data_IF_801656260549
#
_entry.id   IF_801656260549
#
_cell.length_a   1.000
_cell.length_b   1.000
_cell.length_c   1.000
_cell.angle_alpha   90.00
_cell.angle_beta   90.00
_cell.angle_gamma   90.00
#
_symmetry.space_group_name_H-M   'P 1'
#
loop_
_entity.id
_entity.type
_entity.pdbx_description
1 polymer ?
#
# COMPACT_ATOMS: atom_id res chain seq x y z
N UNK A 1 0.72 2.73 19.72
CA UNK A 1 1.78 3.04 18.77
C UNK A 1 3.16 3.23 19.21
N UNK A 2 3.75 1.95 19.81
CA UNK A 2 4.86 1.90 20.75
C UNK A 2 6.01 2.48 20.82
N UNK A 3 5.65 2.69 22.18
CA UNK A 3 6.89 3.76 22.98
C UNK A 3 8.25 3.61 22.50
N UNK A 4 9.05 2.63 21.99
CA UNK A 4 10.38 2.83 22.23
C UNK A 4 10.67 2.91 21.13
N UNK A 5 10.08 3.21 19.65
CA UNK A 5 10.44 4.19 18.39
C UNK A 5 10.61 5.23 18.97
N UNK A 6 10.08 6.14 19.74
CA UNK A 6 10.25 7.54 20.30
C UNK A 6 11.43 7.73 21.01
N UNK A 7 12.52 6.10 21.69
CA UNK A 7 13.55 6.18 22.31
C UNK A 7 14.75 5.56 21.85
N UNK A 8 14.41 4.66 21.25
CA UNK A 8 15.71 4.34 20.10
C UNK A 8 15.03 3.64 18.83
N UNK A 9 16.76 3.78 17.90
CA UNK A 9 16.20 3.84 16.11
C UNK A 9 17.40 2.27 16.17
N UNK A 10 16.47 1.62 15.63
CA UNK A 10 17.49 0.24 15.10
C UNK A 10 18.49 0.51 13.31
N UNK A 11 19.32 0.23 13.23
CA UNK A 11 19.44 0.64 11.63
C UNK A 11 20.78 -0.63 11.57
N UNK A 12 20.52 -1.32 9.99
CA UNK A 12 19.54 -1.32 9.57
C UNK A 12 18.37 -2.06 10.46
N UNK A 13 16.86 -1.69 9.38
CA UNK A 13 15.70 -2.24 10.34
C UNK A 13 15.73 -4.00 9.84
N UNK A 14 16.03 -3.48 8.27
CA UNK A 14 15.92 -4.45 6.73
C UNK A 14 17.14 -5.33 6.78
N UNK A 15 17.52 -6.59 6.67
CA UNK A 15 18.90 -7.16 6.51
C UNK A 15 18.37 -7.88 5.64
N UNK A 16 19.52 -8.36 4.62
CA UNK A 16 19.71 -9.55 3.72
C UNK A 16 20.00 -10.59 4.77
N UNK A 17 18.90 -12.08 4.15
CA UNK A 17 19.72 -13.12 4.33
C UNK A 17 21.18 -13.47 4.11
N UNK A 18 21.27 -14.81 4.70
CA UNK A 18 22.31 -15.43 3.98
C UNK A 18 24.11 -14.53 4.32
N UNK A 19 24.12 -13.30 5.08
CA UNK A 19 25.27 -12.72 5.27
C UNK A 19 25.17 -12.10 6.63
N UNK A 20 26.66 -11.82 7.15
CA UNK A 20 26.55 -11.28 8.04
C UNK A 20 26.62 -9.77 8.06
N UNK A 21 25.42 -9.06 8.88
CA UNK A 21 25.48 -7.67 8.96
C UNK A 21 25.19 -7.37 10.07
N UNK A 22 26.08 -5.72 10.34
CA UNK A 22 26.36 -4.79 11.03
C UNK A 22 25.32 -4.54 11.92
N UNK A 23 24.53 -4.40 12.69
CA UNK A 23 23.13 -3.66 13.01
C UNK A 23 23.67 -2.54 14.06
N UNK A 24 23.25 -1.54 14.47
CA UNK A 24 23.37 0.01 14.93
C UNK A 24 22.12 -0.21 15.96
N UNK A 25 21.80 0.03 17.59
CA UNK A 25 20.76 0.51 18.19
C UNK A 25 21.30 1.68 18.62
N UNK A 26 20.53 2.74 18.46
CA UNK A 26 20.97 4.53 19.34
C UNK A 26 19.62 4.73 19.87
N UNK A 27 20.15 5.07 21.01
CA UNK A 27 19.39 6.02 22.39
C UNK A 27 18.82 7.29 21.37
N UNK A 28 17.56 7.97 21.45
CA UNK A 28 17.06 9.57 20.79
C UNK A 28 17.32 10.15 21.99
N UNK A 29 17.67 9.86 22.67
CA UNK A 29 17.63 10.99 23.99
C UNK A 29 18.56 10.84 24.63
N UNK A 30 18.77 11.99 26.12
CA UNK A 30 20.20 11.63 26.64
C UNK A 30 20.20 10.81 28.09
N UNK A 31 18.87 10.61 28.14
CA UNK A 31 18.40 9.97 29.48
C UNK A 31 18.71 8.19 29.44
N UNK A 32 18.25 7.89 27.73
CA UNK A 32 18.58 6.61 27.66
C UNK A 32 19.68 6.29 26.98
N UNK A 33 20.41 6.79 26.92
CA UNK A 33 21.98 6.27 26.47
C UNK A 33 22.42 5.11 27.00
N UNK A 34 22.57 4.25 26.03
CA UNK A 34 24.04 3.20 26.67
C UNK A 34 25.23 3.58 27.32
N UNK A 35 25.59 3.34 28.62
CA UNK A 35 26.62 3.83 28.94
C UNK A 35 27.90 2.76 28.44
N UNK A 36 29.31 3.76 28.21
CA UNK A 36 30.81 3.09 28.16
C UNK A 36 30.84 2.03 29.08
N UNK A 37 30.84 1.88 30.27
CA UNK A 37 31.02 1.69 31.84
C UNK A 37 30.18 -0.09 31.56
N UNK A 38 29.09 0.03 30.61
CA UNK A 38 27.91 -1.37 31.09
C UNK A 38 28.23 -2.30 29.71
N UNK A 39 28.46 -3.65 30.52
CA UNK A 39 28.29 -4.77 29.29
C UNK A 39 27.30 -4.94 29.39
N UNK A 40 26.09 -4.60 27.94
CA UNK A 40 25.19 -5.61 27.50
C UNK A 40 24.86 -6.59 26.57
N UNK A 41 24.34 -7.56 26.80
CA UNK A 41 23.71 -8.61 27.05
C UNK A 41 22.60 -8.64 25.70
N UNK A 42 23.11 -9.08 24.45
CA UNK A 42 21.87 -8.84 23.39
C UNK A 42 21.37 -10.59 23.18
N UNK A 43 20.37 -10.74 23.22
CA UNK A 43 19.90 -11.98 22.55
C UNK A 43 18.81 -11.91 21.54
N UNK A 44 19.49 -12.64 20.42
CA UNK A 44 18.48 -12.57 19.13
C UNK A 44 17.32 -13.85 18.90
N UNK A 45 16.83 -13.74 19.12
CA UNK A 45 15.67 -14.30 18.77
C UNK A 45 14.64 -14.90 17.66
N UNK A 46 14.62 -15.72 16.20
CA UNK A 46 14.10 -15.93 15.36
C UNK A 46 12.85 -15.84 15.74
N UNK A 47 11.83 -15.14 15.27
CA UNK A 47 9.95 -15.38 15.42
C UNK A 47 9.32 -16.73 14.95
N UNK A 48 10.13 -17.76 13.81
CA UNK A 48 9.05 -18.62 13.32
C UNK A 48 10.04 -20.09 14.23
N UNK A 49 10.46 -19.94 14.87
CA UNK A 49 11.70 -21.27 15.76
C UNK A 49 10.80 -21.11 17.17
N UNK A 50 10.11 -22.05 17.84
CA UNK A 50 9.94 -22.44 19.35
C UNK A 50 11.60 -23.25 19.45
N UNK A 51 12.03 -21.76 21.18
CA UNK A 51 13.18 -21.80 21.59
C UNK A 51 12.61 -22.87 23.14
N UNK A 52 11.30 -22.93 23.32
CA UNK A 52 11.13 -23.61 24.50
C UNK A 52 10.85 -25.16 24.21
N UNK A 53 11.57 -25.85 25.37
CA UNK A 53 11.86 -27.77 25.01
C UNK A 53 12.92 -28.04 24.23
N UNK A 54 13.49 -27.12 23.43
CA UNK A 54 14.77 -27.62 22.61
C UNK A 54 15.76 -28.22 23.43
N UNK A 55 16.32 -29.31 23.11
CA UNK A 55 17.61 -29.54 24.04
C UNK A 55 19.16 -28.86 23.77
N UNK A 56 19.04 -28.41 22.31
CA UNK A 56 20.10 -27.78 21.72
C UNK A 56 19.62 -26.52 21.29
N UNK A 57 19.66 -25.32 21.75
CA UNK A 57 19.45 -24.06 21.29
C UNK A 57 20.71 -23.51 21.02
N UNK A 58 21.21 -23.15 19.71
CA UNK A 58 22.62 -22.29 19.20
C UNK A 58 22.83 -20.90 19.95
N UNK A 59 23.95 -21.10 20.75
CA UNK A 59 23.79 -19.67 21.54
C UNK A 59 24.05 -18.76 20.63
N UNK A 60 22.96 -17.65 20.57
CA UNK A 60 22.62 -15.97 19.98
C UNK A 60 22.97 -15.20 21.09
N UNK A 61 23.78 -15.13 21.93
CA UNK A 61 24.21 -14.31 22.91
C UNK A 61 25.48 -13.64 22.16
N UNK A 62 24.69 -12.01 22.48
CA UNK A 62 26.22 -11.19 21.90
C UNK A 62 26.28 -10.58 23.25
N UNK A 63 27.62 -10.14 23.59
CA UNK A 63 27.65 -9.00 24.33
C UNK A 63 28.71 -7.78 24.68
N UNK A 64 28.19 -7.12 24.69
CA UNK A 64 28.58 -5.15 23.74
C UNK A 64 28.07 -4.39 24.84
N UNK A 65 29.79 -3.53 24.75
CA UNK A 65 29.67 -2.28 25.38
C UNK A 65 29.40 -1.34 24.53
N UNK A 66 28.22 -0.53 25.74
CA UNK A 66 28.26 0.72 25.09
C UNK A 66 28.57 1.76 24.49
N UNK A 67 28.68 2.41 23.39
CA UNK A 67 29.29 3.11 23.48
C UNK A 67 28.87 4.63 22.93
N UNK A 68 29.03 5.63 22.64
CA UNK A 68 28.58 7.23 22.74
C UNK A 68 27.04 6.80 22.29
N UNK A 69 26.04 6.01 23.30
CA UNK A 69 24.72 6.30 23.86
C UNK A 69 24.01 5.20 22.61
N UNK A 70 25.40 4.33 22.04
CA UNK A 70 24.75 3.18 21.13
C UNK A 70 25.19 1.34 21.51
N UNK A 71 24.75 0.68 20.98
CA UNK A 71 25.25 -0.92 21.17
C UNK A 71 25.08 -0.83 19.75
N UNK A 72 26.38 -1.92 19.27
CA UNK A 72 26.15 -2.14 18.05
C UNK A 72 27.56 -3.62 17.84
N UNK A 73 27.04 -4.25 17.00
CA UNK A 73 26.92 -6.03 17.03
C UNK A 73 26.68 -6.23 15.71
N UNK A 74 27.20 -7.51 14.89
CA UNK A 74 27.15 -8.64 13.86
C UNK A 74 26.32 -9.34 14.24
N UNK A 75 25.54 -9.92 13.43
CA UNK A 75 24.94 -11.20 13.46
C UNK A 75 25.01 -11.52 11.88
N UNK A 76 24.79 -12.98 12.18
CA UNK A 76 24.09 -13.82 10.17
C UNK A 76 22.68 -14.24 10.54
N UNK A 77 21.64 -13.69 9.87
CA UNK A 77 20.43 -14.19 9.54
C UNK A 77 20.76 -15.49 8.66
N UNK A 78 19.74 -16.64 9.04
CA UNK A 78 19.84 -17.46 8.11
C UNK A 78 18.53 -17.42 7.38
N UNK A 79 17.76 -16.68 7.67
CA UNK A 79 16.55 -17.17 7.00
C UNK A 79 15.58 -15.95 6.78
N UNK A 80 14.42 -15.86 6.19
CA UNK A 80 13.83 -14.78 5.94
C UNK A 80 12.32 -14.76 7.02
N UNK A 81 12.82 -14.06 8.64
CA UNK A 81 12.37 -14.07 9.16
C UNK A 81 12.29 -12.65 10.31
N UNK A 82 11.22 -12.41 10.97
CA UNK A 82 11.12 -11.32 11.93
C UNK A 82 12.37 -12.35 13.17
N UNK A 83 13.27 -11.10 13.37
CA UNK A 83 14.06 -11.15 14.89
C UNK A 83 13.89 -9.87 15.59
N UNK A 84 13.67 -11.21 16.85
CA UNK A 84 13.55 -10.26 18.42
C UNK A 84 15.20 -9.75 18.62
N UNK A 85 15.65 -8.69 18.93
CA UNK A 85 16.84 -8.80 19.93
C UNK A 85 16.15 -7.72 20.75
N UNK A 86 16.47 -8.83 22.22
CA UNK A 86 16.48 -8.42 23.02
C UNK A 86 17.29 -8.41 24.03
N UNK A 87 17.59 -7.00 24.43
CA UNK A 87 18.85 -6.03 25.47
C UNK A 87 18.17 -6.38 27.24
N UNK A 88 20.08 -6.65 27.62
CA UNK A 88 19.37 -6.75 29.15
C UNK A 88 20.87 -5.74 29.61
N UNK A 89 21.22 -5.20 30.80
CA UNK A 89 21.96 -5.10 31.44
C UNK A 89 22.91 -6.04 32.13
N UNK A 90 24.30 -6.37 31.43
CA UNK A 90 25.19 -7.08 32.04
C UNK A 90 24.12 -8.95 32.21
N UNK A 91 24.31 -9.15 33.25
CA UNK A 91 23.89 -10.68 33.34
C UNK A 91 22.16 -10.74 34.14
N UNK A 92 21.75 -9.83 33.94
CA UNK A 92 20.36 -9.15 34.35
C UNK A 92 19.17 -10.27 33.88
N UNK A 93 18.20 -10.26 34.74
CA UNK A 93 17.17 -11.63 34.32
C UNK A 93 16.04 -10.92 33.68
N UNK A 94 16.11 -9.57 33.98
CA UNK A 94 14.88 -8.50 33.37
C UNK A 94 15.35 -8.02 32.32
N UNK A 95 14.61 -8.02 31.33
CA UNK A 95 14.59 -7.50 29.80
C UNK A 95 14.63 -5.74 29.82
N UNK A 96 15.24 -5.34 29.53
CA UNK A 96 15.85 -3.50 29.59
C UNK A 96 14.63 -3.67 28.04
N UNK A 97 14.73 -4.11 27.00
CA UNK A 97 14.29 -3.30 25.92
C UNK A 97 13.98 -5.01 24.78
N UNK A 98 13.14 -4.54 24.06
CA UNK A 98 13.16 -5.73 22.68
C UNK A 98 13.12 -4.91 21.36
N UNK A 99 14.03 -4.57 20.78
CA UNK A 99 13.79 -4.15 19.32
C UNK A 99 13.49 -5.21 17.94
N UNK A 100 13.31 -5.07 17.16
CA UNK A 100 13.21 -6.13 15.47
C UNK A 100 13.84 -6.09 14.85
N UNK A 101 14.62 -6.71 13.77
CA UNK A 101 15.12 -6.90 12.70
C UNK A 101 14.25 -7.39 11.68
N UNK A 102 13.72 -8.00 10.37
CA UNK A 102 13.95 -8.46 9.26
C UNK A 102 14.83 -8.63 8.61
N UNK A 103 14.89 -9.65 8.44
CA UNK A 103 15.65 -10.41 7.05
C UNK A 103 14.38 -10.40 6.12
N UNK A 104 15.11 -10.55 5.06
CA UNK A 104 14.66 -10.83 3.68
C UNK A 104 15.40 -11.32 3.05
N UNK A 105 14.85 -12.42 1.46
CA UNK A 105 15.67 -12.70 0.92
C UNK A 105 15.44 -11.99 -0.19
N UNK A 106 16.83 -12.28 -1.41
CA UNK A 106 17.06 -11.41 -2.68
C UNK A 106 15.98 -10.77 -3.32
N UNK A 107 14.92 -11.54 -3.71
CA UNK A 107 13.84 -10.68 -4.35
C UNK A 107 13.13 -9.46 -3.61
N UNK A 108 13.04 -10.32 -1.91
CA UNK A 108 12.52 -8.55 -1.53
C UNK A 108 13.63 -7.23 -0.83
N UNK A 109 14.90 -8.11 -0.87
CA UNK A 109 16.01 -7.85 -0.75
C UNK A 109 16.53 -6.46 -1.58
N UNK A 110 15.61 -6.25 -3.14
CA UNK A 110 15.99 -5.65 -4.25
C UNK A 110 14.31 -4.72 -4.20
N UNK A 111 13.43 -4.88 -3.65
CA UNK A 111 12.27 -4.49 -3.37
C UNK A 111 12.02 -3.03 -2.55
N UNK A 112 11.33 -2.11 -2.57
CA UNK A 112 11.05 -0.90 -1.33
C UNK A 112 9.71 -1.12 -0.78
N UNK A 113 9.13 -1.37 0.12
CA UNK A 113 7.58 -1.03 0.60
C UNK A 113 7.39 0.11 0.43
N UNK A 114 5.81 0.61 -0.45
CA UNK A 114 5.45 1.45 -0.85
C UNK A 114 3.98 1.51 0.06
N UNK A 115 3.58 2.78 0.79
CA UNK A 115 2.34 2.41 1.36
C UNK A 115 1.14 3.36 -0.07
N UNK A 116 0.03 3.39 -0.70
CA UNK A 116 -0.33 3.19 -1.69
C UNK A 116 -2.32 3.81 -1.64
N UNK A 117 -2.65 3.83 -1.88
CA UNK A 117 -4.56 3.72 -2.64
C UNK A 117 -4.51 3.86 -4.29
N UNK A 118 -5.36 3.28 -4.51
CA UNK A 118 -5.72 2.94 -6.25
C UNK A 118 -7.19 3.55 -6.67
N UNK A 119 -7.75 3.53 -5.07
CA UNK A 119 -9.18 4.14 -5.54
C UNK A 119 -9.51 4.83 -4.60
N UNK A 120 -10.00 6.19 -4.75
CA UNK A 120 -10.13 7.63 -4.15
C UNK A 120 -11.14 8.51 -5.25
N UNK A 121 -11.75 9.34 -4.29
CA UNK A 121 -12.66 10.34 -5.33
C UNK A 121 -12.28 12.05 -4.64
N UNK A 122 -12.41 12.59 -5.53
CA UNK A 122 -12.58 14.16 -4.99
C UNK A 122 -13.85 14.66 -5.45
N UNK A 123 -14.16 15.61 -4.78
CA UNK A 123 -15.60 16.25 -4.45
C UNK A 123 -16.66 16.54 -5.73
N UNK A 124 -16.08 16.41 -6.89
CA UNK A 124 -16.59 16.81 -8.24
C UNK A 124 -17.21 15.58 -8.77
N UNK A 125 -16.63 13.96 -8.44
CA UNK A 125 -17.55 12.45 -8.73
C UNK A 125 -18.79 12.86 -8.26
N UNK A 126 -19.17 13.01 -6.76
CA UNK A 126 -20.48 13.20 -6.53
C UNK A 126 -21.32 13.92 -6.49
N UNK A 127 -21.78 13.84 -7.44
CA UNK A 127 -23.44 14.85 -7.83
C UNK A 127 -24.21 15.43 -6.37
N UNK A 128 -23.58 15.20 -5.23
CA UNK A 128 -24.38 16.00 -4.11
C UNK A 128 -23.79 17.69 -3.96
N UNK A 129 -24.43 18.64 -4.45
CA UNK A 129 -25.27 19.45 -5.29
C UNK A 129 -24.60 20.68 -3.77
N UNK A 130 -23.85 20.61 -2.90
CA UNK A 130 -23.34 21.37 -1.54
C UNK A 130 -22.22 22.22 -1.45
N UNK A 131 -21.06 21.47 -2.22
CA UNK A 131 -19.80 21.58 -1.30
C UNK A 131 -18.46 22.43 -1.91
N UNK A 132 -19.30 22.87 -3.16
CA UNK A 132 -18.28 23.78 -4.29
C UNK A 132 -17.84 25.36 -3.58
N UNK A 133 -18.75 25.08 -2.01
CA UNK A 133 -18.12 26.54 -1.71
C UNK A 133 -16.96 26.65 -0.86
N UNK A 134 -16.64 25.76 -0.30
CA UNK A 134 -15.46 25.78 0.73
C UNK A 134 -14.23 24.98 1.05
N UNK A 135 -13.70 24.91 -0.64
CA UNK A 135 -12.45 24.63 -1.35
C UNK A 135 -12.05 23.13 -0.51
N UNK A 136 -12.94 22.32 0.37
CA UNK A 136 -12.12 21.37 0.48
C UNK A 136 -12.34 19.92 -0.84
N UNK A 137 -11.44 19.19 -0.82
CA UNK A 137 -11.17 18.04 -1.58
C UNK A 137 -10.95 18.09 -2.48
N UNK A 138 -10.21 19.46 -3.32
CA UNK A 138 -10.32 19.48 -4.73
C UNK A 138 -9.03 18.59 -5.23
N UNK A 139 -8.92 18.16 -6.34
CA UNK A 139 -7.99 17.06 -7.10
C UNK A 139 -6.08 17.82 -6.73
N UNK A 140 -5.86 18.72 -6.67
CA UNK A 140 -4.52 19.19 -5.80
C UNK A 140 -4.50 19.15 -4.32
N UNK A 141 -5.75 19.17 -3.81
CA UNK A 141 -5.46 18.91 -2.08
C UNK A 141 -5.41 17.98 -1.82
N UNK A 142 -5.77 16.81 -2.57
CA UNK A 142 -6.40 15.55 -2.48
C UNK A 142 -4.40 14.65 -1.99
N UNK A 143 -3.45 14.52 -2.70
CA UNK A 143 -2.12 14.44 -2.23
C UNK A 143 -1.55 14.71 -1.03
N UNK A 144 -1.85 15.99 -1.13
CA UNK A 144 -1.48 16.49 0.74
C UNK A 144 -1.89 15.87 1.62
N UNK A 145 -3.25 15.63 1.55
CA UNK A 145 -3.86 14.89 2.74
C UNK A 145 -2.89 13.03 2.54
N UNK A 146 -2.97 12.53 1.77
CA UNK A 146 -2.19 11.28 1.46
C UNK A 146 -1.09 11.28 1.78
N UNK A 147 -0.27 12.41 1.76
CA UNK A 147 1.54 12.52 2.03
C UNK A 147 1.48 12.60 3.27
N UNK A 148 0.61 13.81 4.10
CA UNK A 148 0.50 14.00 5.36
C UNK A 148 0.27 12.71 6.65
N UNK A 149 -0.17 11.61 5.80
CA UNK A 149 -0.60 10.44 6.17
C UNK A 149 0.52 8.93 5.85
N UNK A 150 1.75 9.34 5.44
CA UNK A 150 2.44 8.66 4.68
C UNK A 150 2.75 7.85 4.20
N UNK A 151 1.89 8.42 2.69
CA UNK A 151 1.60 7.31 1.61
C UNK A 151 2.44 7.85 0.53
N UNK A 152 2.82 6.71 0.05
CA UNK A 152 4.39 7.01 -1.19
C UNK A 152 3.46 7.15 -2.38
N UNK A 153 2.18 6.54 -2.29
CA UNK A 153 1.50 6.86 -4.06
C UNK A 153 -0.07 7.03 -3.95
N UNK A 154 -0.92 7.45 -4.68
CA UNK A 154 -2.03 7.38 -4.89
C UNK A 154 -2.90 7.49 -5.99
N UNK A 155 -4.11 7.73 -6.36
CA UNK A 155 -4.89 7.80 -7.66
C UNK A 155 -5.78 7.88 -7.67
N UNK A 156 -5.91 9.62 -8.55
CA UNK A 156 -7.90 10.21 -8.08
C UNK A 156 -8.07 8.98 -9.19
N UNK A 157 -9.80 8.68 -8.95
CA UNK A 157 -10.73 7.73 -9.76
C UNK A 157 -11.82 8.33 -9.36
N UNK A 158 -11.89 9.23 -9.99
CA UNK A 158 -13.28 9.84 -10.10
C UNK A 158 -14.59 9.26 -10.83
N UNK A 159 -15.65 8.90 -10.62
CA UNK A 159 -16.45 8.49 -11.61
C UNK A 159 -16.53 8.71 -12.90
N UNK A 160 -16.53 8.47 -13.65
CA UNK A 160 -16.51 8.95 -15.15
C UNK A 160 -15.99 10.11 -15.75
N UNK A 161 -14.13 10.44 -14.82
CA UNK A 161 -13.84 11.35 -15.33
C UNK A 161 -12.22 11.08 -14.95
N UNK A 162 -11.47 11.07 -15.66
CA UNK A 162 -10.39 11.05 -16.05
C UNK A 162 -9.50 12.71 -15.64
N UNK A 163 -10.20 13.37 -16.25
CA UNK A 163 -9.54 14.76 -15.83
C UNK A 163 -9.39 14.93 -14.18
N UNK A 164 -9.43 14.58 -13.82
CA UNK A 164 -9.02 15.26 -11.89
C UNK A 164 -7.63 14.75 -11.96
N UNK A 165 -7.23 13.71 -12.10
CA UNK A 165 -6.30 12.93 -11.59
C UNK A 165 -5.49 13.81 -12.83
N UNK A 166 -5.70 13.91 -14.15
CA UNK A 166 -4.84 14.61 -15.26
C UNK A 166 -4.34 16.66 -14.41
N UNK A 167 -5.69 16.82 -14.12
CA UNK A 167 -5.40 18.34 -13.16
C UNK A 167 -4.68 18.28 -11.95
N UNK A 168 -4.22 17.56 -11.14
CA UNK A 168 -3.29 16.61 -9.83
C UNK A 168 -2.65 16.61 -10.03
N UNK A 169 -2.56 15.94 -11.45
CA UNK A 169 -0.63 15.53 -12.08
C UNK A 169 -0.05 17.03 -12.66
N UNK A 170 -0.91 18.19 -13.48
CA UNK A 170 -0.52 19.04 -14.23
C UNK A 170 -0.07 20.34 -13.14
N UNK A 171 -1.09 20.54 -11.66
CA UNK A 171 -0.96 21.31 -11.03
C UNK A 171 0.64 21.27 -10.30
N UNK A 172 1.20 20.14 -9.82
CA UNK A 172 2.14 19.45 -8.95
C UNK A 172 3.58 19.54 -10.32
N UNK A 173 3.20 19.74 -11.44
CA UNK A 173 4.24 19.51 -12.66
C UNK A 173 5.42 19.87 -12.70
N UNK A 174 5.43 21.08 -11.61
CA UNK A 174 6.76 22.46 -11.80
C UNK A 174 7.94 21.94 -10.01
N UNK A 175 7.32 21.14 -9.36
CA UNK A 175 7.73 20.96 -8.07
C UNK A 175 7.93 19.25 -7.99
N UNK A 176 8.90 19.08 -7.08
CA UNK A 176 9.18 17.48 -6.97
C UNK A 176 8.50 16.88 -5.63
N UNK A 177 8.25 15.76 -5.74
CA UNK A 177 7.29 14.89 -4.63
C UNK A 177 7.82 14.06 -4.57
N UNK A 178 7.79 13.28 -2.69
CA UNK A 178 8.20 11.85 -2.86
C UNK A 178 6.81 11.05 -3.10
N UNK A 179 5.76 11.88 -3.26
CA UNK A 179 3.97 10.65 -3.52
C UNK A 179 3.97 11.32 -4.69
N UNK A 180 3.89 9.62 -5.48
CA UNK A 180 3.60 9.19 -6.89
C UNK A 180 2.28 9.79 -7.23
N UNK A 181 1.70 10.15 -7.83
CA UNK A 181 -0.22 10.34 -8.65
C UNK A 181 0.11 10.37 -10.07
N UNK A 182 -0.97 8.71 -9.85
CA UNK A 182 -0.85 8.03 -11.05
C UNK A 182 -2.27 8.66 -11.38
N UNK A 183 -2.11 8.70 -12.69
CA UNK A 183 -3.57 8.91 -13.47
C UNK A 183 -4.85 7.57 -13.30
N UNK A 184 -5.77 8.24 -13.65
CA UNK A 184 -6.46 7.00 -13.52
C UNK A 184 -8.38 7.93 -13.22
N UNK A 185 -9.29 6.87 -13.50
CA UNK A 185 -10.53 7.10 -13.02
C UNK A 185 -11.22 6.00 -12.75
N UNK A 186 -12.74 6.13 -12.36
CA UNK A 186 -13.07 4.93 -12.36
C UNK A 186 -14.72 4.83 -13.12
N UNK A 187 -14.80 3.61 -13.81
CA UNK A 187 -15.05 3.76 -15.50
C UNK A 187 -16.82 2.63 -15.42
N UNK A 188 -17.48 3.86 -15.81
CA UNK A 188 -18.79 3.35 -15.63
C UNK A 188 -19.22 3.44 -17.07
N UNK A 189 -18.79 2.62 -17.63
CA UNK A 189 -18.98 2.37 -19.04
C UNK A 189 -20.86 1.68 -19.22
N UNK A 190 -21.71 2.52 -20.14
CA UNK A 190 -23.26 2.19 -20.37
C UNK A 190 -23.70 0.75 -20.20
N UNK A 191 -24.75 0.95 -19.43
CA UNK A 191 -24.90 -0.42 -18.89
C UNK A 191 -24.83 -1.16 -18.12
N UNK A 192 -23.41 -0.50 -17.45
CA UNK A 192 -22.74 -1.64 -16.32
C UNK A 192 -22.65 -0.91 -15.12
N UNK A 193 -23.60 -1.59 -14.27
CA UNK A 193 -23.36 -1.74 -12.81
C UNK A 193 -21.84 -1.84 -12.36
N UNK A 194 -21.09 -2.64 -12.96
CA UNK A 194 -19.57 -3.18 -12.33
C UNK A 194 -18.72 -2.19 -12.55
N UNK A 195 -18.72 -1.66 -11.04
CA UNK A 195 -17.44 -0.56 -11.01
C UNK A 195 -16.18 -0.86 -11.10
N UNK A 196 -14.93 -0.42 -12.04
CA UNK A 196 -13.84 -0.94 -12.65
C UNK A 196 -12.91 -0.03 -12.74
N UNK A 197 -12.02 0.28 -11.56
CA UNK A 197 -10.66 1.29 -11.41
C UNK A 197 -9.81 1.09 -12.86
N UNK A 198 -9.85 2.30 -13.57
CA UNK A 198 -8.17 2.52 -14.62
C UNK A 198 -7.24 2.93 -13.80
N UNK A 199 -6.30 2.02 -13.46
CA UNK A 199 -5.29 2.74 -12.31
C UNK A 199 -3.93 2.81 -13.07
N UNK A 200 -3.40 4.14 -13.28
CA UNK A 200 -2.50 4.27 -14.26
C UNK A 200 -2.43 4.30 -15.22
N UNK A 201 -3.48 4.21 -15.91
CA UNK A 201 -3.85 4.40 -17.43
C UNK A 201 -3.49 5.50 -18.15
N UNK A 202 -2.98 5.54 -19.37
CA UNK A 202 -2.60 6.99 -20.30
C UNK A 202 -3.61 7.77 -20.66
N UNK A 203 -4.76 6.95 -20.97
CA UNK A 203 -5.97 7.43 -20.93
C UNK A 203 -7.51 7.50 -20.77
N UNK A 204 -8.44 7.91 -21.19
CA UNK A 204 -9.55 7.72 -20.65
C UNK A 204 -10.26 6.44 -21.09
N UNK A 205 -10.65 5.61 -20.73
CA UNK A 205 -11.64 4.67 -21.12
C UNK A 205 -12.89 5.12 -21.11
N UNK A 206 -13.48 5.91 -20.07
CA UNK A 206 -14.77 6.34 -20.35
C UNK A 206 -14.67 7.58 -21.16
N UNK A 207 -14.41 8.51 -22.14
CA UNK A 207 -13.81 9.35 -22.88
C UNK A 207 -14.32 8.60 -24.24
N UNK A 208 -13.72 7.21 -24.58
CA UNK A 208 -14.14 6.51 -25.52
C UNK A 208 -15.61 6.09 -26.09
N UNK A 209 -16.29 5.90 -25.07
CA UNK A 209 -17.65 5.32 -25.55
C UNK A 209 -18.27 7.12 -25.43
N UNK A 210 -18.06 8.46 -24.88
CA UNK A 210 -18.27 9.05 -24.57
C UNK A 210 -18.40 9.86 -25.88
N UNK A 211 -17.34 9.53 -26.76
CA UNK A 211 -16.61 10.41 -27.98
C UNK A 211 -17.08 9.52 -29.01
N UNK A 212 -17.38 8.27 -29.20
CA UNK A 212 -17.76 7.00 -30.41
C UNK A 212 -18.68 6.23 -29.40
N UNK A 213 -20.01 5.90 -29.37
CA UNK A 213 -20.51 5.23 -28.87
C UNK A 213 -21.20 4.09 -29.88
N UNK A 214 -21.26 4.40 -30.99
CA UNK A 214 -21.02 3.30 -32.59
C UNK A 214 -20.05 2.54 -32.27
N UNK A 215 -18.53 2.84 -32.09
CA UNK A 215 -17.84 1.99 -32.08
C UNK A 215 -18.13 1.36 -30.23
N UNK A 216 -18.28 2.03 -29.16
CA UNK A 216 -18.53 0.76 -28.01
C UNK A 216 -19.67 -0.31 -28.42
N UNK A 217 -20.92 0.06 -28.87
CA UNK A 217 -21.90 -0.76 -29.17
C UNK A 217 -21.12 -2.00 -30.28
N UNK A 218 -20.04 -1.37 -30.95
CA UNK A 218 -19.98 -2.34 -32.38
C UNK A 218 -18.93 -3.49 -31.71
N UNK A 219 -17.73 -2.96 -30.54
CA UNK A 219 -16.78 -3.74 -30.45
C UNK A 219 -17.46 -4.48 -28.96
N UNK A 220 -18.09 -4.45 -28.20
CA UNK A 220 -18.85 -5.07 -27.80
C UNK A 220 -19.43 -6.12 -28.32
N UNK A 221 -20.54 -6.17 -28.98
CA UNK A 221 -21.08 -7.00 -29.71
C UNK A 221 -19.77 -8.30 -30.56
N UNK A 222 -18.88 -7.31 -31.01
CA UNK A 222 -18.01 -8.38 -31.82
C UNK A 222 -17.34 -9.28 -30.29
N UNK A 223 -17.47 -8.84 -29.08
CA UNK A 223 -17.12 -9.83 -28.30
C UNK A 223 -18.00 -10.91 -27.99
N UNK A 224 -19.07 -10.32 -27.53
CA UNK A 224 -20.09 -11.36 -27.49
C UNK A 224 -20.55 -12.18 -28.91
N UNK A 225 -20.14 -11.85 -29.87
CA UNK A 225 -19.84 -12.67 -31.23
C UNK A 225 -18.75 -13.73 -31.39
N UNK A 226 -18.00 -13.57 -31.06
CA UNK A 226 -16.60 -14.15 -31.19
C UNK A 226 -16.35 -14.84 -30.00
N UNK A 227 -16.99 -14.99 -28.56
CA UNK A 227 -16.58 -15.38 -27.42
C UNK A 227 -17.42 -16.57 -26.55
N UNK A 228 -17.01 -17.19 -26.21
CA UNK A 228 -18.12 -17.81 -24.83
C UNK A 228 -18.13 -17.84 -24.21
N UNK A 229 -19.07 -17.25 -23.75
CA UNK A 229 -19.71 -16.15 -22.29
C UNK A 229 -21.01 -17.29 -21.74
N UNK A 230 -20.71 -18.22 -20.99
CA UNK A 230 -21.54 -19.13 -20.24
C UNK A 230 -22.29 -17.86 -19.27
N UNK A 231 -23.17 -16.97 -19.28
CA UNK A 231 -23.49 -16.57 -18.35
C UNK A 231 -25.07 -15.56 -19.12
N UNK A 232 -25.96 -15.56 -18.25
CA UNK A 232 -27.45 -15.45 -19.33
C UNK A 232 -27.26 -13.67 -19.75
N UNK A 233 -26.88 -12.93 -18.78
CA UNK A 233 -26.39 -11.36 -19.47
C UNK A 233 -25.30 -11.65 -19.87
N UNK A 234 -25.32 -11.87 -21.76
CA UNK A 234 -24.00 -12.07 -22.06
C UNK A 234 -23.57 -10.45 -22.43
N UNK A 235 -24.28 -9.55 -23.06
CA UNK A 235 -24.12 -8.00 -22.71
C UNK A 235 -23.50 -7.10 -21.30
N UNK A 236 -23.82 -7.85 -20.70
CA UNK A 236 -22.83 -7.26 -19.30
C UNK A 236 -21.32 -7.83 -19.32
N UNK A 237 -21.26 -9.12 -18.86
CA UNK A 237 -19.86 -9.63 -19.83
C UNK A 237 -19.00 -8.91 -20.23
N UNK A 238 -19.75 -8.84 -21.76
CA UNK A 238 -18.74 -8.57 -22.82
C UNK A 238 -18.27 -7.16 -22.33
N UNK A 239 -18.91 -5.60 -22.05
CA UNK A 239 -19.34 -5.03 -21.44
C UNK A 239 -17.73 -4.38 -20.30
N UNK A 240 -17.84 -5.55 -19.19
CA UNK A 240 -16.58 -5.76 -18.51
C UNK A 240 -15.49 -6.26 -19.03
N UNK A 241 -15.47 -6.99 -19.97
CA UNK A 241 -13.70 -7.31 -21.25
C UNK A 241 -13.71 -6.23 -21.87
N UNK A 242 -14.50 -5.71 -22.45
CA UNK A 242 -14.54 -4.44 -22.90
C UNK A 242 -13.42 -3.27 -22.22
N UNK A 243 -13.74 -2.98 -21.24
CA UNK A 243 -13.44 -2.35 -20.39
C UNK A 243 -11.89 -2.53 -19.99
N UNK A 244 -11.78 -3.83 -19.47
CA UNK A 244 -10.67 -4.41 -19.05
C UNK A 244 -9.67 -4.17 -20.03
N UNK A 245 -9.91 -4.60 -21.67
CA UNK A 245 -9.29 -4.41 -22.42
C UNK A 245 -8.66 -3.36 -22.68
N UNK A 246 -9.67 -2.18 -22.61
CA UNK A 246 -9.28 -0.45 -22.98
C UNK A 246 -8.31 -0.40 -21.79
N UNK A 247 -8.54 -0.77 -20.81
CA UNK A 247 -7.51 -0.31 -19.63
C UNK A 247 -6.21 -0.85 -20.23
N UNK A 248 -6.43 -2.36 -20.35
CA UNK A 248 -4.76 -2.68 -20.69
C UNK A 248 -4.21 -1.90 -21.90
N UNK A 249 -5.30 -1.84 -22.74
CA UNK A 249 -4.64 -0.22 -24.21
C UNK A 249 -3.75 0.78 -23.52
N UNK A 250 -4.37 1.19 -22.44
CA UNK A 250 -3.76 2.58 -21.65
C UNK A 250 -2.62 2.00 -21.04
N UNK A 251 -2.20 1.11 -21.16
CA UNK A 251 -0.99 1.01 -20.30
C UNK A 251 -0.97 0.50 -18.80
N UNK A 252 -2.70 0.55 -18.29
CA UNK A 252 -3.14 0.54 -17.14
C UNK A 252 -3.01 -0.80 -16.18
N UNK A 253 -3.81 -0.90 -15.40
CA UNK A 253 -4.06 -2.14 -14.61
C UNK A 253 -5.84 -2.10 -14.18
N UNK A 254 -6.59 -2.65 -15.06
CA UNK A 254 -8.02 -2.86 -14.49
C UNK A 254 -8.75 -3.62 -13.46
N UNK A 255 -8.73 -2.68 -12.19
CA UNK A 255 -8.97 -3.32 -10.85
C UNK A 255 -10.80 -3.73 -10.73
N UNK A 256 -10.65 -4.77 -10.23
CA UNK A 256 -12.54 -5.12 -10.13
C UNK A 256 -12.69 -4.91 -8.73
N UNK A 257 -13.84 -3.41 -8.38
CA UNK A 257 -13.90 -3.17 -7.49
C UNK A 257 -15.24 -3.65 -6.82
N UNK A 258 -14.79 -3.60 -5.45
CA UNK A 258 -16.10 -3.96 -4.02
C UNK A 258 -17.09 -4.60 -5.00
N UNK A 259 -17.36 -5.59 -5.03
CA UNK A 259 -18.68 -6.67 -6.20
C UNK A 259 -19.68 -6.87 -5.57
N UNK A 260 -19.17 -6.69 -3.59
CA UNK A 260 -20.25 -7.21 -2.60
C UNK A 260 -20.87 -5.68 -1.89
N UNK A 261 -20.33 -4.69 -2.45
CA UNK A 261 -21.20 -3.13 -2.10
C UNK A 261 -22.61 -3.35 -2.08
N UNK A 262 -23.21 -3.29 -1.07
CA UNK A 262 -24.85 -3.35 -0.81
C UNK A 262 -25.75 -1.72 -0.59
N UNK A 263 -25.93 -1.26 -1.94
CA UNK A 263 -26.63 -0.05 -1.54
C UNK A 263 -28.17 -0.54 -1.38
N UNK A 264 -28.89 -2.05 -1.97
CA UNK A 264 -29.83 -2.69 -1.35
C UNK A 264 -29.71 -4.31 -1.96
N UNK A 265 -29.16 -4.83 -2.51
CA UNK A 265 -28.23 -6.47 -2.82
C UNK A 265 -27.10 -5.81 -3.25
N UNK A 266 -26.52 -7.24 -2.98
CA UNK A 266 -25.10 -6.82 -3.85
C UNK A 266 -24.84 -6.67 -5.33
N UNK A 267 -24.12 -6.02 -5.36
CA UNK A 267 -23.90 -4.94 -6.51
C UNK A 267 -23.33 -6.11 -7.57
N UNK A 268 -22.54 -7.09 -7.42
CA UNK A 268 -22.45 -7.61 -8.31
C UNK A 268 -22.71 -8.99 -8.40
N UNK A 269 -23.31 -9.93 -8.81
CA UNK A 269 -23.92 -11.74 -8.26
C UNK A 269 -22.21 -12.12 -8.25
N UNK A 270 -22.48 -13.14 -7.53
CA UNK A 270 -21.25 -14.45 -7.24
C UNK A 270 -21.39 -15.01 -8.56
N UNK A 271 -21.91 -15.32 -9.14
CA UNK A 271 -22.33 -16.41 -10.47
C UNK A 271 -21.45 -15.39 -11.54
N UNK A 272 -21.34 -13.60 -11.65
CA UNK A 272 -20.61 -13.41 -12.54
C UNK A 272 -19.03 -13.05 -11.87
N UNK A 273 -19.11 -12.78 -10.52
CA UNK A 273 -17.88 -12.47 -9.96
C UNK A 273 -16.95 -14.50 -10.19
N UNK A 274 -17.51 -15.18 -9.96
CA UNK A 274 -16.62 -16.06 -10.52
C UNK A 274 -16.56 -16.33 -11.51
N UNK A 275 -17.18 -16.25 -12.58
CA UNK A 275 -16.75 -15.79 -14.06
C UNK A 275 -15.46 -15.13 -14.20
N UNK A 276 -15.68 -13.89 -13.54
CA UNK A 276 -14.66 -12.85 -14.19
C UNK A 276 -13.17 -13.06 -13.48
N UNK A 277 -13.50 -14.05 -12.37
CA UNK A 277 -12.04 -14.59 -11.41
C UNK A 277 -11.81 -15.91 -11.95
N UNK A 278 -12.72 -16.25 -12.93
CA UNK A 278 -11.73 -18.03 -13.69
C UNK A 278 -11.38 -17.84 -15.20
N UNK A 279 -12.35 -16.83 -15.70
CA UNK A 279 -11.98 -16.27 -17.10
C UNK A 279 -10.54 -14.92 -17.13
N UNK A 280 -9.95 -14.92 -15.84
CA UNK A 280 -9.17 -13.32 -15.68
C UNK A 280 -9.68 -12.61 -16.33
N UNK A 281 -10.52 -11.51 -15.98
CA UNK A 281 -10.93 -10.56 -17.15
C UNK A 281 -10.37 -9.29 -16.81
N UNK A 282 -10.10 -9.13 -15.22
CA UNK A 282 -9.11 -7.94 -14.42
C UNK A 282 -8.22 -8.80 -13.87
N UNK A 283 -6.95 -7.68 -13.88
CA UNK A 283 -5.63 -7.49 -13.46
C UNK A 283 -5.41 -7.72 -11.65
N UNK A 284 -6.39 -7.05 -11.36
CA UNK A 284 -6.48 -6.85 -10.13
C UNK A 284 -7.91 -6.71 -9.38
N UNK A 285 -7.75 -7.56 -8.26
CA UNK A 285 -9.11 -7.39 -7.07
C UNK A 285 -8.73 -6.58 -5.86
N UNK A 286 -10.00 -5.72 -5.88
CA UNK A 286 -9.97 -5.38 -4.48
C UNK A 286 -10.54 -5.51 -3.30
N UNK A 287 -9.88 -6.92 -2.76
CA UNK A 287 -10.28 -7.58 -1.79
C UNK A 287 -10.85 -7.02 -0.53
N UNK A 288 -10.58 -5.82 0.06
CA UNK A 288 -10.89 -5.10 0.85
C UNK A 288 -11.00 -3.41 0.93
N UNK A 289 -12.28 -2.81 0.90
CA UNK A 289 -12.31 -1.35 -0.03
C UNK A 289 -13.55 -0.77 1.20
N UNK A 290 -13.97 0.33 0.83
CA UNK A 290 -15.48 1.31 1.29
C UNK A 290 -16.30 0.42 1.61
N UNK A 291 -16.09 -0.80 1.67
CA UNK A 291 -17.32 -1.24 2.27
C UNK A 291 -17.15 -1.88 3.80
N UNK A 292 -18.42 -2.60 4.22
CA UNK A 292 -18.82 -2.72 5.52
C UNK A 292 -17.58 -4.05 5.55
N UNK A 293 -17.56 -4.44 7.33
CA UNK A 293 -16.72 -5.35 7.60
C UNK A 293 -17.02 -6.67 7.13
N UNK A 294 -18.48 -6.61 7.07
CA UNK A 294 -18.73 -8.26 6.64
C UNK A 294 -19.04 -8.09 4.96
N UNK A 295 -18.92 -7.35 4.31
CA UNK A 295 -18.84 -7.23 3.18
C UNK A 295 -17.58 -7.60 2.88
N UNK A 296 -16.46 -6.80 3.17
CA UNK A 296 -14.74 -7.71 3.22
C UNK A 296 -14.57 -8.53 3.12
N UNK A 297 -15.22 -8.98 4.57
CA UNK A 297 -15.36 -10.45 4.61
C UNK A 297 -15.77 -11.45 3.66
N UNK A 298 -16.60 -11.63 3.42
CA UNK A 298 -17.23 -12.30 1.76
C UNK A 298 -16.70 -11.98 0.25
N UNK A 299 -16.21 -11.18 0.49
CA UNK A 299 -15.01 -11.09 -0.70
C UNK A 299 -13.72 -11.84 -0.44
N UNK A 300 -13.47 -11.64 0.91
CA UNK A 300 -12.13 -12.64 0.92
C UNK A 300 -12.25 -13.92 0.89
N UNK A 301 -13.61 -14.34 1.67
CA UNK A 301 -13.87 -15.87 1.62
C UNK A 301 -14.49 -16.18 0.26
N UNK A 302 -15.15 -15.47 -0.90
CA UNK A 302 -15.27 -16.03 -2.19
C UNK A 302 -13.63 -15.98 -2.60
N UNK A 303 -12.46 -15.34 -2.10
CA UNK A 303 -11.57 -15.26 -3.03
C UNK A 303 -10.63 -16.74 -2.65
N UNK A 304 -10.58 -16.76 -1.08
CA UNK A 304 -9.92 -17.97 -1.01
C UNK A 304 -10.33 -19.27 -1.68
N UNK A 305 -12.09 -19.14 -1.48
CA UNK A 305 -12.84 -20.67 -2.13
C UNK A 305 -12.42 -21.09 -3.52
N UNK A 306 -12.32 -20.00 -4.38
CA UNK A 306 -11.72 -19.87 -5.53
C UNK A 306 -10.25 -20.17 -5.84
N UNK A 307 -9.38 -19.44 -4.79
CA UNK A 307 -7.96 -20.06 -5.16
C UNK A 307 -7.97 -22.03 -4.88
N UNK A 308 -8.84 -22.18 -3.64
CA UNK A 308 -8.74 -23.36 -3.13
C UNK A 308 -9.27 -24.70 -4.46
N UNK A 309 -10.60 -24.04 -5.21
CA UNK A 309 -10.76 -24.51 -6.24
C UNK A 309 -9.78 -24.71 -7.65
N UNK A 310 -8.75 -23.96 -7.50
CA UNK A 310 -7.28 -24.38 -8.34
C UNK A 310 -7.53 -22.93 -9.22
N UNK A 311 -8.35 -21.95 -9.16
CA UNK A 311 -8.22 -20.69 -9.81
C UNK A 311 -7.41 -19.93 -9.60
N UNK A 312 -6.36 -19.65 -10.36
CA UNK A 312 -5.52 -18.54 -10.53
C UNK A 312 -6.16 -16.93 -10.45
N UNK A 313 -6.01 -16.66 -8.87
CA UNK A 313 -6.61 -15.55 -8.15
C UNK A 313 -5.65 -14.01 -8.60
N UNK A 314 -6.61 -13.09 -9.29
CA UNK A 314 -5.44 -11.64 -9.70
C UNK A 314 -5.19 -11.66 -8.51
N UNK A 315 -3.98 -10.65 -8.11
CA UNK A 315 -3.43 -9.66 -7.09
C UNK A 315 -4.34 -9.01 -6.12
N UNK A 316 -3.82 -9.28 -4.57
CA UNK A 316 -5.23 -8.53 -4.35
C UNK A 316 -4.52 -6.94 -4.06
N UNK A 317 -6.05 -6.09 -3.87
CA UNK A 317 -5.50 -4.89 -3.80
C UNK A 317 -6.52 -4.64 -2.30
N UNK A 318 -6.25 -3.06 -1.43
CA UNK A 318 -6.79 -2.68 -0.56
C UNK A 318 -6.80 -1.25 -0.99
N UNK A 319 -7.92 -0.55 -0.70
CA UNK A 319 -8.09 0.80 -0.94
C UNK A 319 -9.21 1.37 -0.38
N UNK A 320 -9.12 2.75 -0.62
CA UNK A 320 -9.95 3.28 0.47
C UNK A 320 -11.19 3.66 -0.30
N UNK A 321 -11.76 3.94 -1.45
CA UNK A 321 -12.75 4.57 -2.40
C UNK A 321 -13.09 5.94 -1.35
N UNK A 322 -12.19 6.62 -0.75
CA UNK A 322 -12.71 8.11 -0.17
C UNK A 322 -12.96 8.66 -1.18
N UNK A 323 -14.66 9.19 -0.29
CA UNK A 323 -15.17 10.82 -1.02
C UNK A 323 -14.96 11.91 -0.18
N UNK A 324 -13.97 11.50 1.22
CA UNK A 324 -14.35 12.78 2.05
C UNK A 324 -13.31 12.75 2.76
N UNK A 325 -12.17 13.53 2.82
CA UNK A 325 -10.76 13.56 3.14
C UNK A 325 -10.85 14.55 5.00
N UNK A 326 -12.35 15.43 4.80
CA UNK A 326 -12.04 16.41 6.31
C UNK A 326 -12.88 15.95 6.99
N UNK A 327 -13.57 14.89 7.17
CA UNK A 327 -14.90 14.13 8.20
C UNK A 327 -14.52 13.25 9.04
N UNK A 328 -14.30 12.97 10.24
CA UNK A 328 -13.45 11.97 10.63
C UNK A 328 -14.57 11.25 10.84
N UNK A 329 -14.44 9.86 10.89
CA UNK A 329 -14.92 8.72 10.23
C UNK A 329 -14.81 8.02 8.43
N UNK A 330 -14.50 9.06 8.29
CA UNK A 330 -14.92 8.83 6.32
C UNK A 330 -13.90 7.01 6.55
N UNK A 331 -13.84 6.33 4.98
CA UNK A 331 -13.28 5.64 4.28
C UNK A 331 -11.99 5.66 4.54
N UNK A 332 -11.42 7.03 4.48
CA UNK A 332 -10.07 7.19 4.10
C UNK A 332 -8.89 6.97 5.44
N UNK A 333 -7.88 6.11 4.80
CA UNK A 333 -7.18 5.95 6.02
C UNK A 333 -7.53 4.00 6.40
N UNK A 334 -8.88 3.99 6.06
CA UNK A 334 -9.50 2.29 6.80
C UNK A 334 -8.26 1.37 5.85
N UNK A 335 -8.51 1.11 4.77
CA UNK A 335 -7.78 0.32 3.98
C UNK A 335 -6.76 1.47 2.35
N UNK A 336 -5.49 0.42 2.42
CA UNK A 336 -4.81 0.72 1.77
C UNK A 336 -4.18 -0.79 1.23
N UNK A 337 -3.00 -0.38 0.29
CA UNK A 337 -1.96 -1.20 0.12
C UNK A 337 -0.81 -1.00 0.49
N UNK A 338 -0.13 -2.10 0.99
CA UNK A 338 1.33 -2.04 0.60
C UNK A 338 1.81 -2.85 -0.73
N UNK A 339 2.48 -1.98 -1.37
CA UNK A 339 3.05 -2.85 -2.53
C UNK A 339 5.03 -2.39 -2.61
N UNK A 340 5.05 -3.86 -2.74
CA UNK A 340 6.90 -3.60 -2.80
C UNK A 340 7.64 -3.64 -4.48
N UNK A 341 8.01 -2.41 -4.53
CA UNK A 341 8.35 -1.64 -6.07
C UNK A 341 9.43 -1.64 -5.91
N UNK A 342 10.38 -1.73 -6.95
CA UNK A 342 11.45 -1.22 -7.46
C UNK A 342 12.03 0.08 -7.14
N UNK A 343 11.04 0.97 -7.42
CA UNK A 343 10.95 2.59 -7.30
C UNK A 343 9.68 2.99 -7.40
N UNK A 344 9.51 4.45 -6.73
CA UNK A 344 8.15 4.96 -6.50
C UNK A 344 7.98 5.58 -7.82
N UNK A 345 7.61 4.98 -8.66
CA UNK A 345 7.63 5.26 -10.13
C UNK A 345 5.84 4.25 -10.57
N UNK A 346 4.80 5.15 -11.74
CA UNK A 346 3.45 4.49 -12.03
C UNK A 346 4.08 2.95 -12.38
N UNK A 347 5.36 3.26 -13.27
CA UNK A 347 5.88 1.62 -14.02
C UNK A 347 5.98 0.54 -13.17
N UNK A 348 7.00 1.22 -12.30
CA UNK A 348 7.09 0.07 -11.00
C UNK A 348 6.59 -0.58 -10.61
N UNK A 349 5.16 0.16 -10.10
CA UNK A 349 4.09 0.19 -8.78
C UNK A 349 3.21 -0.73 -9.68
N UNK A 350 2.58 -0.52 -11.38
CA UNK A 350 2.32 -1.63 -12.10
C UNK A 350 3.05 -2.61 -12.23
N UNK A 351 3.96 -2.52 -12.29
CA UNK A 351 4.92 -3.95 -12.29
C UNK A 351 4.87 -4.84 -11.15
N UNK A 352 4.95 -4.34 -9.89
CA UNK A 352 5.24 -5.11 -8.52
C UNK A 352 3.61 -5.24 -8.57
N UNK A 353 2.43 -4.45 -8.76
CA UNK A 353 0.84 -5.24 -8.48
C UNK A 353 0.67 -6.46 -9.71
N UNK A 354 1.57 -6.55 -11.16
CA UNK A 354 1.24 -7.82 -11.75
C UNK A 354 2.03 -8.79 -11.24
N UNK A 355 3.07 -8.91 -10.71
CA UNK A 355 3.70 -9.74 -9.70
C UNK A 355 3.62 -10.32 -8.52
N UNK A 356 1.79 -9.91 -8.39
CA UNK A 356 1.70 -9.88 -6.62
C UNK A 356 2.66 -9.72 -5.74
N UNK A 357 3.01 -8.45 -5.89
CA UNK A 357 4.05 -8.14 -4.88
C UNK A 357 3.20 -6.91 -4.01
N UNK A 358 1.98 -7.62 -3.46
CA UNK A 358 0.73 -6.59 -2.99
C UNK A 358 0.50 -6.93 -1.43
N UNK A 359 0.20 -6.30 -0.73
CA UNK A 359 -0.56 -6.44 0.51
C UNK A 359 -1.39 -5.60 0.89
N UNK A 360 -3.07 -5.87 1.26
CA UNK A 360 -3.97 -4.89 1.33
C UNK A 360 -4.01 -4.82 2.91
N UNK A 361 -4.00 -3.44 3.64
CA UNK A 361 -4.44 -3.28 4.94
C UNK A 361 -5.84 -2.81 4.93
N UNK A 362 -6.24 -3.46 5.93
CA UNK A 362 -7.63 -3.03 6.56
C UNK A 362 -7.50 -2.97 8.18
N UNK A 363 -7.89 -1.79 8.39
CA UNK A 363 -7.81 -0.76 10.21
C UNK A 363 -9.16 -1.30 10.63
N UNK A 364 -9.31 -2.17 11.88
CA UNK A 364 -10.60 -2.91 12.57
C UNK A 364 -10.31 -2.28 13.75
N UNK A 365 -11.07 -0.65 14.03
CA UNK A 365 -10.57 0.17 15.48
C UNK A 365 -9.36 0.30 15.26
N UNK A 366 -8.56 -0.26 16.65
CA UNK A 366 -7.25 0.25 16.57
C UNK A 366 -6.26 -0.93 16.47
N UNK A 367 -6.59 -2.00 15.60
CA UNK A 367 -6.20 -3.02 15.09
C UNK A 367 -6.20 -2.79 14.10
N UNK A 368 -5.25 -3.55 12.95
CA UNK A 368 -5.26 -3.59 11.69
C UNK A 368 -4.81 -5.32 11.37
N UNK A 369 -5.38 -5.57 10.00
CA UNK A 369 -5.50 -7.19 8.81
C UNK A 369 -4.56 -6.78 8.24
N UNK A 370 -3.88 -7.57 7.90
CA UNK A 370 -3.01 -7.31 6.75
C UNK A 370 -3.47 -8.84 5.71
N UNK A 371 -3.61 -8.64 4.35
CA UNK A 371 -4.17 -9.74 3.54
C UNK A 371 -2.53 -10.03 2.44
N UNK A 372 -3.24 -11.51 2.06
CA UNK A 372 -1.60 -11.91 0.82
C UNK A 372 -1.40 -13.04 1.61
N UNK A 373 -0.09 -13.53 0.43
CA UNK A 373 0.75 -14.61 0.99
C UNK A 373 1.26 -14.22 2.47
N UNK A 374 1.66 -15.48 3.55
CA UNK A 374 1.83 -15.18 4.76
C UNK A 374 3.21 -14.92 4.18
N UNK A 375 4.36 -15.35 3.37
CA UNK A 375 5.54 -14.36 3.71
C UNK A 375 5.65 -12.99 3.21
N UNK A 376 4.86 -12.28 2.55
CA UNK A 376 4.74 -11.19 2.44
C UNK A 376 3.44 -10.45 4.15
N UNK A 377 2.52 -10.84 4.46
CA UNK A 377 2.17 -10.77 5.48
C UNK A 377 2.80 -10.34 6.72
N UNK A 378 3.58 -11.75 6.60
CA UNK A 378 4.84 -11.45 8.25
C UNK A 378 5.77 -10.26 8.13
N UNK A 379 5.83 -9.90 6.83
CA UNK A 379 7.18 -8.81 6.56
C UNK A 379 6.02 -7.70 6.41
N UNK A 380 4.92 -7.05 6.42
CA UNK A 380 3.95 -6.55 6.01
C UNK A 380 4.26 -6.02 7.60
N UNK A 381 3.58 -6.85 8.37
CA UNK A 381 3.63 -6.69 10.00
C UNK A 381 4.93 -5.79 10.60
N UNK A 382 5.75 -6.23 10.36
CA UNK A 382 6.74 -6.02 10.53
C UNK A 382 7.39 -4.46 10.68
N UNK A 383 6.65 -4.55 8.98
CA UNK A 383 6.69 -2.53 8.47
C UNK A 383 5.80 -1.84 9.08
N UNK A 384 4.52 -2.19 9.56
CA UNK A 384 3.74 -1.55 9.84
C UNK A 384 4.07 -0.96 11.38
N UNK A 385 4.75 -1.83 11.90
CA UNK A 385 5.73 -1.47 13.72
C UNK A 385 6.35 -0.83 13.49
N UNK A 386 7.56 -1.47 12.98
CA UNK A 386 9.10 -0.66 12.71
C UNK A 386 9.26 0.78 11.44
N UNK A 387 8.40 0.45 10.28
CA UNK A 387 9.12 1.23 9.45
C UNK A 387 7.92 2.28 9.22
N UNK A 388 6.84 2.17 8.65
CA UNK A 388 5.77 2.89 8.08
C UNK A 388 5.27 4.09 9.43
N UNK A 389 5.48 3.69 10.90
CA UNK A 389 5.34 4.88 11.57
C UNK A 389 6.47 6.26 11.51
N UNK A 390 7.40 5.88 11.40
CA UNK A 390 9.20 6.41 10.61
C UNK A 390 8.60 7.01 9.62
N UNK A 391 8.05 6.76 8.47
CA UNK A 391 7.86 7.34 7.33
C UNK A 391 6.85 8.34 7.55
N UNK A 392 5.89 7.95 7.95
CA UNK A 392 4.56 9.17 8.46
C UNK A 392 4.65 10.27 9.24
N UNK A 393 6.39 10.24 9.93
CA UNK A 393 6.83 11.21 10.11
C UNK A 393 7.02 12.38 9.33
N UNK A 394 8.31 11.53 8.46
CA UNK A 394 8.97 11.94 7.39
C UNK A 394 7.78 12.92 6.81
N UNK A 395 7.11 12.30 5.68
CA UNK A 395 6.12 12.62 4.97
C UNK A 395 4.77 13.59 5.63
N UNK A 396 4.56 13.96 6.51
CA UNK A 396 3.57 14.48 7.68
C UNK A 396 3.93 16.31 7.12
N UNK A 397 5.50 16.53 7.54
CA UNK A 397 5.94 17.85 7.01
C UNK A 397 5.10 17.80 5.35
N UNK A 398 5.89 17.03 4.52
CA UNK A 398 5.93 17.13 3.07
C UNK A 398 4.36 17.50 2.61
N UNK A 399 3.25 16.86 3.56
CA UNK A 399 1.74 17.23 3.04
C UNK A 399 1.85 18.28 3.68
N UNK A 400 2.08 18.48 4.86
CA UNK A 400 1.48 19.84 5.21
C UNK A 400 2.17 21.33 4.68
N UNK A 401 3.42 21.21 3.82
CA UNK A 401 3.95 22.02 2.98
C UNK A 401 3.24 22.06 1.74
N UNK A 402 2.34 20.58 0.77
CA UNK A 402 1.65 20.46 -0.27
C UNK A 402 0.73 21.33 0.07
N UNK A 403 0.18 21.50 1.01
CA UNK A 403 -1.18 22.00 2.00
C UNK A 403 -1.25 23.49 1.88
N UNK A 404 0.19 24.30 2.10
CA UNK A 404 0.59 25.40 1.93
C UNK A 404 0.73 25.61 0.33
N UNK A 405 1.23 24.70 -0.59
CA UNK A 405 1.48 25.32 -1.83
C UNK A 405 0.36 24.99 -2.33
N UNK A 406 -0.65 24.28 -2.22
CA UNK A 406 -2.31 24.49 -2.83
C UNK A 406 -2.91 26.01 -2.68
N UNK A 407 -2.68 26.63 -1.53
CA UNK A 407 -3.04 27.53 -1.34
C UNK A 407 -2.23 29.03 -1.91
N UNK A 408 -1.25 28.88 -2.60
CA UNK A 408 -0.38 29.82 -2.82
C UNK A 408 0.30 30.67 -1.95
N UNK A 409 0.59 30.02 -0.79
CA UNK A 409 2.37 30.73 0.33
C UNK A 409 3.03 30.57 -0.47
N UNK A 410 3.64 31.50 -0.61
CA UNK A 410 4.71 32.03 -0.95
C UNK A 410 6.20 31.40 -0.45
N UNK A 411 7.46 30.72 -1.43
CA UNK A 411 8.68 29.87 -0.91
C UNK A 411 8.55 29.01 -0.80
N UNK A 412 7.16 28.14 -0.25
CA UNK A 412 6.89 26.70 -0.33
C UNK A 412 7.46 25.92 -1.20
N UNK A 413 7.84 26.20 -2.66
CA UNK A 413 8.29 25.38 -3.79
C UNK A 413 9.82 24.41 -3.60
N UNK A 414 10.75 25.54 -2.73
CA UNK A 414 12.08 24.87 -2.67
C UNK A 414 12.16 24.22 -1.35
N UNK A 415 11.07 24.01 -0.57
CA UNK A 415 11.27 23.61 0.63
C UNK A 415 10.34 22.20 0.26
N UNK A 416 9.56 21.85 -0.39
CA UNK A 416 9.09 20.80 -1.30
C UNK A 416 10.49 20.62 -2.26
N UNK A 417 10.95 21.09 -2.96
CA UNK A 417 11.91 19.96 -3.52
C UNK A 417 13.05 19.38 -2.59
N UNK A 418 13.51 20.27 -2.14
CA UNK A 418 14.30 19.93 -0.74
C UNK A 418 13.61 18.09 -0.13
N UNK A 419 12.50 17.62 -0.15
CA UNK A 419 12.14 17.21 0.68
C UNK A 419 11.70 15.29 -0.17
N UNK A 420 11.79 15.76 -1.39
CA UNK A 420 10.31 14.79 -2.20
C UNK A 420 11.74 13.42 -2.04
N UNK A 421 12.72 13.35 -1.91
CA UNK A 421 13.69 12.03 -1.40
C UNK A 421 13.83 11.75 0.11
N UNK A 422 13.11 12.38 0.78
CA UNK A 422 13.75 11.81 2.15
C UNK A 422 13.10 10.62 2.55
N UNK A 423 11.87 9.95 2.44
CA UNK A 423 11.70 8.22 2.66
C UNK A 423 12.66 7.50 1.42
N UNK A 424 12.90 8.06 0.51
CA UNK A 424 13.73 6.62 -0.48
C UNK A 424 14.99 7.08 0.53
N UNK A 425 15.68 8.42 1.17
CA UNK A 425 16.83 8.02 1.80
C UNK A 425 16.89 7.99 3.03
N UNK A 426 15.67 7.97 3.42
CA UNK A 426 15.36 7.04 4.81
C UNK A 426 15.45 5.10 4.68
N UNK A 427 14.55 4.74 3.55
CA UNK A 427 14.53 3.47 3.06
C UNK A 427 16.32 3.13 2.92
N UNK A 428 16.93 3.85 2.08
CA UNK A 428 18.13 3.03 2.05
C UNK A 428 19.17 3.02 3.60
N UNK A 429 18.95 3.87 4.28
CA UNK A 429 19.71 3.85 6.02
C UNK A 429 19.10 2.35 6.32
N UNK A 430 17.71 2.76 6.51
CA UNK A 430 16.61 1.53 7.21
C UNK A 430 17.26 0.00 6.38
N UNK A 431 16.88 -0.30 5.34
CA UNK A 431 17.14 -1.52 4.56
C UNK A 431 18.84 -1.83 4.84
N UNK A 432 20.00 -0.86 4.85
CA UNK A 432 21.31 -1.37 4.65
C UNK A 432 21.89 -0.97 3.55
N UNK A 433 21.00 -0.35 2.03
CA UNK A 433 21.24 -0.53 0.46
C UNK A 433 21.70 0.67 0.65
N UNK A 434 23.11 0.37 -0.12
CA UNK A 434 23.64 1.54 -0.85
C UNK A 434 23.44 2.46 -1.65
#
# INVERSE_FOLDING_TARGET
MDKILNFYRIMPGVVRTGQKTKVTISALDTERRFSSDVTYRILILPSTRNMRGVTKVPDRTIYVKGKDGKLTFEYFYEKEEEYFISIFVGDEKAKMMQVSVYAVDDDLYELRPLKGDQHCHSCPSDVTLLRKKDGSDTPPMIPAYYREEGFDYMTLTDHERFFGSVEMNKFYSDVKLGITMNLGEEVHAPKNYVHIVNFGGEYSVNEIYQNDPERFTREVQEIMDTEEIEYFDKELYAINVWVARNIRKANGVAVFCHPHWNPYVYNVSDELTRLFMKNGVFDAYEVVGATTFGQNNLKLALYNSLKDEGIKMPPMLGSSDCHMFTIPNATFLRRYTVTYAKENTTKSIIEAIKDYKTTPVEWVGSEYIVHGSYRLVSYTRYLMEWYFPLTKQICEEEGKLMKKYVIGEEGVKEELDKRANNVANFWKKFSGRK
#
